data_IF_084301054305
#
_entry.id   IF_084301054305
#
_cell.length_a   1.000
_cell.length_b   1.000
_cell.length_c   1.000
_cell.angle_alpha   90.00
_cell.angle_beta   90.00
_cell.angle_gamma   90.00
#
_symmetry.space_group_name_H-M   'P 1'
#
loop_
_entity.id
_entity.type
_entity.pdbx_description
1 polymer ?
#
# COMPACT_ATOMS: atom_id res chain seq x y z
N UNK A 1 -11.50 -13.89 6.15
CA UNK A 1 -11.22 -15.66 7.14
C UNK A 1 -10.09 -16.16 6.56
N UNK A 2 -8.86 -15.54 6.03
CA UNK A 2 -7.83 -16.20 6.23
C UNK A 2 -6.77 -16.55 7.63
N UNK A 3 -6.89 -15.55 8.36
CA UNK A 3 -5.96 -15.26 9.61
C UNK A 3 -7.13 -16.64 10.69
N UNK A 4 -8.91 -16.22 10.53
CA UNK A 4 -8.98 -17.23 11.32
C UNK A 4 -8.82 -18.75 10.86
N UNK A 5 -8.71 -19.35 9.80
CA UNK A 5 -8.65 -20.77 9.29
C UNK A 5 -6.97 -20.56 9.94
N UNK A 6 -5.88 -20.04 9.57
CA UNK A 6 -4.60 -20.11 10.21
C UNK A 6 -4.29 -20.45 10.93
N UNK A 7 -5.14 -20.25 12.18
CA UNK A 7 -4.99 -20.40 13.50
C UNK A 7 -6.26 -21.17 14.41
N UNK A 8 -7.36 -22.14 13.26
CA UNK A 8 -8.27 -22.47 13.88
C UNK A 8 -8.92 -21.89 14.64
N UNK A 9 -9.13 -20.97 14.33
CA UNK A 9 -10.19 -19.99 15.48
C UNK A 9 -11.86 -19.68 14.80
N UNK A 10 -12.74 -19.79 15.39
CA UNK A 10 -14.51 -19.46 15.61
C UNK A 10 -13.69 -17.92 15.25
N UNK A 11 -15.34 -17.57 14.48
CA UNK A 11 -15.73 -15.78 14.42
C UNK A 11 -15.47 -15.24 16.20
N UNK A 12 -16.03 -15.71 16.82
CA UNK A 12 -15.72 -15.27 18.50
C UNK A 12 -14.93 -15.23 19.08
N UNK A 13 -13.62 -16.32 18.60
CA UNK A 13 -12.23 -16.18 19.23
C UNK A 13 -11.16 -15.03 18.81
N UNK A 14 -11.81 -14.33 17.71
CA UNK A 14 -11.09 -13.15 17.29
C UNK A 14 -10.19 -12.66 18.16
N UNK A 15 -9.04 -11.87 18.23
CA UNK A 15 -8.39 -11.37 19.25
C UNK A 15 -8.71 -10.31 18.49
N UNK A 16 -9.33 -9.58 17.38
CA UNK A 16 -9.46 -8.76 16.97
C UNK A 16 -11.24 -7.97 16.78
N UNK A 17 -11.48 -6.90 17.59
CA UNK A 17 -13.07 -6.65 17.71
C UNK A 17 -13.58 -5.73 16.62
N UNK A 18 -14.97 -5.96 16.50
CA UNK A 18 -15.35 -5.43 15.46
C UNK A 18 -14.96 -3.86 15.10
N UNK A 19 -15.08 -3.12 16.18
CA UNK A 19 -14.40 -1.59 16.84
C UNK A 19 -12.71 -1.57 15.83
N UNK A 20 -11.70 -2.15 16.70
CA UNK A 20 -10.60 -2.01 15.66
C UNK A 20 -10.41 -2.59 14.07
N UNK A 21 -11.79 -3.47 13.87
CA UNK A 21 -11.84 -3.94 12.52
C UNK A 21 -12.39 -2.56 11.41
N UNK A 22 -13.18 -1.90 11.85
CA UNK A 22 -13.65 -0.62 11.69
C UNK A 22 -12.62 0.88 11.51
N UNK A 23 -11.89 0.89 12.41
CA UNK A 23 -10.63 1.76 12.60
C UNK A 23 -10.05 1.71 11.24
N UNK A 24 -9.38 0.21 11.34
CA UNK A 24 -8.39 -0.02 10.14
C UNK A 24 -9.23 0.05 8.96
N UNK A 25 -10.66 0.19 8.57
CA UNK A 25 -10.91 0.29 7.31
C UNK A 25 -11.04 1.60 6.98
N UNK A 26 -11.24 2.64 8.27
CA UNK A 26 -11.24 4.00 7.94
C UNK A 26 -9.86 4.35 7.55
N UNK A 27 -8.67 3.88 8.16
CA UNK A 27 -7.45 4.53 7.77
C UNK A 27 -6.72 4.04 6.55
N UNK A 28 -8.18 3.08 6.07
CA UNK A 28 -7.92 2.65 3.94
C UNK A 28 -8.63 3.62 3.59
N UNK A 29 -9.63 4.04 4.06
CA UNK A 29 -10.59 4.95 2.78
C UNK A 29 -10.11 6.30 3.62
N UNK A 30 -9.62 7.23 4.53
CA UNK A 30 -8.96 8.48 4.49
C UNK A 30 -7.68 8.34 4.30
N UNK A 31 -6.85 7.25 3.19
CA UNK A 31 -5.72 7.35 2.64
C UNK A 31 -4.49 7.21 3.39
N UNK A 32 -4.95 7.64 4.89
CA UNK A 32 -3.63 7.12 6.00
C UNK A 32 -2.81 5.96 6.04
N UNK A 33 -3.35 4.80 5.22
CA UNK A 33 -2.51 3.92 5.24
C UNK A 33 -2.80 3.52 3.63
N UNK A 34 -2.14 2.63 2.65
CA UNK A 34 -2.86 1.79 1.71
C UNK A 34 -3.31 0.58 2.00
N UNK A 35 -3.72 -0.18 1.12
CA UNK A 35 -4.06 -1.58 1.42
C UNK A 35 -3.60 -2.54 1.44
N UNK A 36 -1.93 -2.42 1.39
CA UNK A 36 -0.84 -3.20 1.21
C UNK A 36 -0.74 -3.56 2.73
N UNK A 37 -0.36 -2.09 3.25
CA UNK A 37 0.37 -1.63 4.66
C UNK A 37 -1.32 -2.24 5.55
N UNK A 38 -2.33 -2.31 5.13
CA UNK A 38 -3.40 -2.28 6.12
C UNK A 38 -3.39 -3.98 6.36
N UNK A 39 -2.79 -4.74 5.88
CA UNK A 39 -2.13 -6.08 5.72
C UNK A 39 -1.64 -6.59 6.82
N UNK A 40 -0.14 -5.63 6.61
CA UNK A 40 0.42 -5.27 7.64
C UNK A 40 0.06 -4.84 9.10
N UNK A 41 -0.84 -4.12 9.57
CA UNK A 41 -1.09 -4.05 10.70
C UNK A 41 -2.25 -4.39 11.02
N UNK A 42 -3.45 -4.88 10.17
CA UNK A 42 -4.18 -6.16 10.31
C UNK A 42 -3.15 -7.29 10.93
N UNK A 43 -2.35 -7.73 10.54
CA UNK A 43 -1.59 -8.73 11.29
C UNK A 43 -0.44 -8.47 12.75
N UNK A 44 -0.33 -7.44 12.77
CA UNK A 44 -0.04 -6.60 14.09
C UNK A 44 -0.70 -6.39 15.15
N UNK A 45 -2.34 -5.93 14.51
CA UNK A 45 -3.27 -5.80 15.66
C UNK A 45 -3.48 -7.28 16.77
N UNK A 46 -3.07 -8.70 16.21
CA UNK A 46 -3.38 -9.83 16.91
C UNK A 46 -2.80 -9.98 17.90
N UNK A 47 -1.36 -9.06 17.93
CA UNK A 47 -0.64 -9.19 19.06
C UNK A 47 -0.41 -7.95 20.23
N UNK A 48 -0.42 -7.30 18.98
CA UNK A 48 -0.77 -5.37 19.53
C UNK A 48 -1.97 -5.70 19.91
N UNK A 49 -2.72 -5.32 21.48
CA UNK A 49 -3.70 -5.03 21.53
C UNK A 49 -4.06 -3.19 21.58
N UNK A 50 -2.81 -2.39 21.47
CA UNK A 50 -2.79 -1.03 21.02
C UNK A 50 -3.86 -0.46 19.91
N UNK A 51 -4.34 0.81 20.31
CA UNK A 51 -5.17 1.27 19.05
C UNK A 51 -4.64 1.35 17.29
N UNK A 52 -5.19 1.19 17.03
CA UNK A 52 -5.15 0.96 15.40
C UNK A 52 -4.00 2.35 14.72
N UNK A 53 -3.96 2.83 14.97
CA UNK A 53 -3.52 4.53 15.25
C UNK A 53 -2.01 4.27 15.97
N UNK A 54 -1.69 3.90 16.79
CA UNK A 54 -0.52 3.82 17.28
C UNK A 54 0.16 2.72 16.98
N UNK A 55 -0.41 1.76 16.22
CA UNK A 55 0.25 0.36 15.51
C UNK A 55 0.77 1.13 14.13
N UNK A 56 0.01 1.94 13.61
CA UNK A 56 0.66 2.71 12.41
C UNK A 56 1.79 3.75 12.41
N UNK A 57 2.04 4.45 13.73
CA UNK A 57 2.77 5.12 14.52
C UNK A 57 4.14 4.81 14.73
N UNK A 58 3.86 3.59 15.59
CA UNK A 58 5.16 3.02 15.83
C UNK A 58 5.73 1.96 14.93
N UNK A 59 5.24 1.54 13.92
CA UNK A 59 5.73 1.26 12.78
C UNK A 59 6.15 2.21 11.51
N UNK A 60 6.22 3.20 11.78
CA UNK A 60 5.70 4.07 10.61
C UNK A 60 5.56 4.15 9.28
N UNK A 61 3.95 4.05 9.44
CA UNK A 61 3.03 2.87 8.47
C UNK A 61 2.74 4.10 7.32
N UNK A 62 2.56 5.38 7.73
CA UNK A 62 1.71 6.74 7.54
C UNK A 62 1.97 6.67 5.83
N UNK A 63 1.38 6.35 4.80
CA UNK A 63 1.42 6.84 3.33
C UNK A 63 2.21 8.13 3.46
N UNK A 64 3.10 8.30 2.32
CA UNK A 64 4.34 9.56 1.83
C UNK A 64 3.19 10.12 0.62
N UNK A 65 2.78 11.29 1.18
CA UNK A 65 2.21 12.34 -0.05
C UNK A 65 2.64 12.81 -0.52
N UNK A 66 4.43 13.48 -0.31
CA UNK A 66 5.54 13.96 -0.24
C UNK A 66 5.22 14.01 -2.25
N UNK A 67 5.10 15.18 -3.04
CA UNK A 67 5.59 14.69 -4.28
C UNK A 67 6.45 14.70 -4.67
N UNK A 68 7.76 15.08 -4.22
CA UNK A 68 9.03 15.58 -4.78
C UNK A 68 9.80 13.31 -4.35
N UNK A 69 8.83 12.73 -2.94
CA UNK A 69 9.75 11.79 -2.70
C UNK A 69 9.02 10.81 -3.59
N UNK A 70 7.97 10.83 -4.50
CA UNK A 70 7.00 10.18 -4.85
C UNK A 70 7.67 10.46 -6.27
N UNK A 71 8.10 11.45 -7.02
CA UNK A 71 8.86 11.27 -8.09
C UNK A 71 10.23 11.10 -8.19
N UNK A 72 11.10 10.89 -7.29
CA UNK A 72 12.40 10.44 -7.31
C UNK A 72 12.05 8.67 -7.37
N UNK A 73 11.47 8.31 -6.82
CA UNK A 73 10.70 6.72 -6.55
C UNK A 73 10.18 6.17 -8.18
N UNK A 74 9.24 7.43 -8.82
CA UNK A 74 8.61 6.69 -10.34
C UNK A 74 10.37 7.28 -10.99
N UNK A 75 11.36 8.00 -10.69
CA UNK A 75 12.23 7.86 -11.80
C UNK A 75 13.21 7.00 -11.89
N UNK A 76 13.59 6.18 -10.41
CA UNK A 76 13.94 4.95 -9.86
C UNK A 76 13.19 4.05 -10.93
N UNK A 77 12.11 4.02 -10.87
CA UNK A 77 11.47 2.66 -11.79
C UNK A 77 11.22 2.79 -13.10
N UNK A 78 11.20 4.24 -13.72
CA UNK A 78 11.36 4.61 -14.94
C UNK A 78 12.71 4.13 -15.34
N UNK A 79 13.94 4.22 -14.64
CA UNK A 79 15.32 4.36 -15.42
C UNK A 79 15.85 2.36 -14.69
N UNK A 80 15.10 1.88 -14.18
CA UNK A 80 14.99 0.26 -13.72
C UNK A 80 14.37 -0.75 -14.65
N UNK A 81 13.40 -0.30 -15.17
CA UNK A 81 12.30 -1.36 -16.26
C UNK A 81 12.49 0.05 -17.96
N UNK A 82 13.18 0.02 -18.13
CA UNK A 82 12.81 0.50 -19.83
C UNK A 82 12.68 -0.41 -20.70
N UNK A 83 12.70 -1.48 -20.18
CA UNK A 83 12.16 -2.19 -22.04
C UNK A 83 10.40 -2.21 -21.49
N UNK A 84 9.89 -2.21 -20.54
CA UNK A 84 8.51 -1.71 -19.83
C UNK A 84 7.79 -0.28 -20.09
N UNK A 85 8.55 0.51 -20.19
CA UNK A 85 8.67 1.94 -20.17
C UNK A 85 8.40 2.39 -21.84
N UNK A 86 9.36 1.52 -22.87
CA UNK A 86 9.09 1.71 -24.35
C UNK A 86 7.76 0.80 -24.82
N UNK A 87 7.33 -0.42 -23.55
CA UNK A 87 6.45 -0.54 -24.34
C UNK A 87 5.07 0.39 -24.09
N UNK A 88 5.05 0.71 -22.83
CA UNK A 88 3.63 1.65 -22.40
C UNK A 88 3.72 2.78 -23.91
N UNK A 89 5.75 3.30 -23.94
CA UNK A 89 4.44 4.09 -25.19
C UNK A 89 4.58 3.72 -26.76
N UNK A 90 4.79 2.35 -26.79
CA UNK A 90 4.50 1.63 -27.93
C UNK A 90 2.66 1.50 -27.63
N UNK A 91 2.44 1.75 -27.13
CA UNK A 91 1.03 1.92 -26.82
C UNK A 91 0.04 0.55 -26.15
N UNK A 92 1.01 -0.29 -24.98
CA UNK A 92 0.94 -1.31 -24.49
C UNK A 92 0.16 -1.40 -23.03
N UNK A 93 -0.75 -0.38 -22.92
CA UNK A 93 -1.37 0.14 -21.52
C UNK A 93 -1.53 -0.91 -20.60
N UNK A 94 -1.46 -1.71 -20.42
CA UNK A 94 -1.62 -3.34 -19.56
C UNK A 94 -0.01 -2.85 -18.84
N UNK A 95 0.91 -2.75 -19.38
CA UNK A 95 2.04 -2.72 -18.73
C UNK A 95 2.31 -1.48 -17.80
N UNK A 96 1.82 -0.26 -18.08
CA UNK A 96 1.26 0.46 -16.77
C UNK A 96 1.19 0.11 -15.33
N UNK A 97 -0.25 -0.90 -15.33
CA UNK A 97 -0.04 -1.31 -14.29
C UNK A 97 0.49 -2.54 -14.13
N UNK A 98 1.34 -2.83 -14.20
CA UNK A 98 3.40 -3.09 -13.82
C UNK A 98 4.41 -2.11 -13.04
N UNK A 99 4.68 -0.91 -14.01
CA UNK A 99 5.23 0.43 -13.11
C UNK A 99 4.73 0.88 -12.21
N UNK A 100 3.02 0.87 -12.21
CA UNK A 100 2.56 1.30 -10.92
C UNK A 100 2.69 0.33 -9.54
N UNK A 101 2.84 -1.18 -10.26
CA UNK A 101 3.17 -2.37 -8.84
C UNK A 101 4.48 -2.45 -8.40
N UNK A 102 5.51 -1.68 -9.16
CA UNK A 102 6.90 -1.61 -9.12
C UNK A 102 7.32 -0.37 -8.42
N UNK A 103 6.99 0.76 -8.11
CA UNK A 103 6.53 1.84 -7.62
C UNK A 103 5.95 1.96 -5.91
N UNK A 104 4.88 0.65 -5.81
CA UNK A 104 4.26 0.51 -5.15
C UNK A 104 5.35 -0.57 -3.81
N UNK A 105 5.74 -0.89 -4.77
CA UNK A 105 7.00 -2.38 -4.28
C UNK A 105 8.17 -1.68 -3.58
N UNK A 106 8.65 -0.66 -4.30
CA UNK A 106 9.53 0.01 -4.25
C UNK A 106 9.08 0.94 -2.74
N UNK A 107 8.40 1.77 -2.88
CA UNK A 107 8.44 2.26 -1.71
C UNK A 107 7.71 1.41 -0.62
N UNK A 108 7.49 0.23 -0.31
CA UNK A 108 6.63 -0.59 0.80
C UNK A 108 5.80 -0.54 1.09
N UNK A 109 4.43 0.17 -0.16
CA UNK A 109 3.45 0.33 0.06
C UNK A 109 3.33 1.84 0.99
N UNK A 110 4.29 2.52 0.91
CA UNK A 110 3.72 3.92 1.67
C UNK A 110 3.63 5.03 0.56
N UNK A 111 3.71 4.60 -0.50
CA UNK A 111 3.77 5.92 -1.41
C UNK A 111 2.40 5.73 -2.02
N UNK A 112 1.61 6.75 -2.06
CA UNK A 112 0.16 7.00 -2.46
C UNK A 112 -0.18 6.65 -3.58
N UNK A 113 -0.88 5.49 -3.85
CA UNK A 113 -1.34 5.10 -5.29
C UNK A 113 -1.98 6.09 -6.24
N UNK A 114 -2.67 7.02 -5.68
CA UNK A 114 -3.38 8.28 -6.91
C UNK A 114 -2.58 8.68 -7.18
N UNK A 115 -0.92 9.49 -6.27
CA UNK A 115 -0.25 9.88 -6.87
C UNK A 115 0.78 9.59 -8.08
N UNK A 116 0.82 8.08 -7.28
CA UNK A 116 1.54 6.96 -8.28
C UNK A 116 1.59 7.19 -9.65
N UNK A 117 0.11 6.62 -9.65
CA UNK A 117 -0.59 6.60 -10.80
C UNK A 117 -0.06 8.17 -11.94
N UNK A 118 -0.73 9.61 -11.07
CA UNK A 118 -0.89 10.50 -11.71
C UNK A 118 0.36 10.82 -12.48
N UNK A 119 1.69 10.63 -11.44
CA UNK A 119 2.77 11.23 -12.05
C UNK A 119 3.78 10.56 -12.71
N UNK A 120 3.27 8.92 -12.55
CA UNK A 120 3.88 7.97 -13.68
C UNK A 120 3.60 7.92 -14.88
N UNK A 121 2.28 8.16 -14.88
CA UNK A 121 1.22 9.15 -16.23
C UNK A 121 2.05 10.19 -16.68
N UNK A 122 1.97 11.09 -16.14
CA UNK A 122 2.72 12.28 -16.81
C UNK A 122 4.26 12.22 -17.60
N UNK A 123 5.16 11.65 -16.01
CA UNK A 123 6.32 11.32 -16.66
C UNK A 123 6.66 10.25 -18.08
N UNK A 124 5.94 9.52 -18.40
CA UNK A 124 5.22 8.62 -19.10
C UNK A 124 4.73 8.97 -20.66
N UNK A 125 4.09 10.11 -20.77
CA UNK A 125 3.65 11.00 -21.75
C UNK A 125 4.70 11.33 -22.61
#
# INVERSE_FOLDING_TARGET
LGLLNRNNWEFVDSPISARRLGDLIARIKDNTISGKIAKTVFEAMIEDQAEVDAIIEKQGLKQVTDSGEIEQLIDAVIAGNPDQVQQFRDGKEAVFGYLVGQAMRLSRGKANPAQVNQILRDKLK
#
